data_IF_050985706998
#
_entry.id   IF_050985706998
#
_cell.length_a   1.000
_cell.length_b   1.000
_cell.length_c   1.000
_cell.angle_alpha   90.00
_cell.angle_beta   90.00
_cell.angle_gamma   90.00
#
_symmetry.space_group_name_H-M   'P 1'
#
loop_
_entity.id
_entity.type
_entity.pdbx_description
1 polymer ?
#
# COMPACT_ATOMS: atom_id res chain seq x y z
N UNK A 1 -13.27 -15.77 -7.12
CA UNK A 1 -13.12 -14.35 -6.74
C UNK A 1 -13.00 -13.24 -7.02
N UNK A 2 -14.68 -12.31 -6.52
CA UNK A 2 -14.84 -10.97 -5.83
C UNK A 2 -14.19 -10.30 -5.21
N UNK A 3 -13.30 -9.22 -5.91
CA UNK A 3 -12.29 -8.32 -4.94
C UNK A 3 -12.08 -6.82 -5.73
N UNK A 4 -11.77 -6.00 -5.12
CA UNK A 4 -11.18 -4.99 -5.06
C UNK A 4 -9.97 -4.15 -4.70
N UNK A 5 -9.66 -3.87 -6.19
CA UNK A 5 -8.64 -2.95 -6.51
C UNK A 5 -8.54 -1.40 -5.92
N UNK A 6 -7.97 -1.55 -4.75
CA UNK A 6 -7.64 -0.16 -4.39
C UNK A 6 -5.87 0.38 -4.30
N UNK A 7 -6.49 2.26 -5.29
CA UNK A 7 -5.08 3.08 -5.60
C UNK A 7 -4.77 3.40 -4.66
N UNK A 8 -3.59 3.58 -3.70
CA UNK A 8 -3.16 4.16 -2.23
C UNK A 8 -1.88 5.00 -2.65
N UNK A 9 -1.80 6.05 -2.36
CA UNK A 9 -0.69 7.11 -2.88
C UNK A 9 -0.44 7.58 -1.24
N UNK A 10 0.61 8.06 -0.98
CA UNK A 10 1.34 8.51 0.04
C UNK A 10 2.54 8.76 -0.15
N UNK A 11 3.38 9.21 1.16
CA UNK A 11 4.69 9.78 1.04
C UNK A 11 5.29 8.79 2.43
N UNK A 12 6.36 7.74 1.69
CA UNK A 12 7.41 7.03 2.95
C UNK A 12 8.44 7.37 2.72
N UNK A 13 9.28 7.05 3.96
CA UNK A 13 10.98 6.62 3.85
C UNK A 13 11.03 5.45 3.03
N UNK A 14 12.02 5.31 2.12
CA UNK A 14 12.11 4.36 1.11
C UNK A 14 13.00 3.24 2.17
N UNK A 15 12.98 3.05 3.51
CA UNK A 15 13.87 2.13 4.61
C UNK A 15 12.31 1.49 4.75
N UNK A 16 11.12 2.23 4.79
CA UNK A 16 9.80 1.58 5.19
C UNK A 16 8.78 1.98 4.03
N UNK A 17 9.33 1.68 3.23
CA UNK A 17 8.48 1.80 1.67
C UNK A 17 7.08 0.67 1.53
N UNK A 18 7.07 -0.21 2.43
CA UNK A 18 5.83 -0.93 2.64
C UNK A 18 5.45 -0.48 4.17
N UNK A 19 5.26 0.39 4.72
CA UNK A 19 4.18 0.38 5.88
C UNK A 19 2.84 0.68 5.44
N UNK A 20 2.79 1.55 4.93
CA UNK A 20 1.69 2.00 4.64
C UNK A 20 0.87 0.67 3.73
N UNK A 21 0.72 -0.25 3.38
CA UNK A 21 0.65 -1.41 3.11
C UNK A 21 0.08 -1.90 4.05
N UNK A 22 1.27 -2.30 4.95
CA UNK A 22 1.01 -3.14 6.76
C UNK A 22 -0.14 -2.43 7.15
N UNK A 23 -0.19 -0.87 7.68
CA UNK A 23 -1.44 -0.65 8.08
C UNK A 23 -2.81 -1.03 7.27
N UNK A 24 -2.11 -0.48 5.89
CA UNK A 24 -3.62 -0.98 5.53
C UNK A 24 -4.42 -2.41 5.48
N UNK A 25 -3.31 -3.61 5.55
CA UNK A 25 -3.62 -4.86 5.87
C UNK A 25 -4.03 -5.47 7.06
N UNK A 26 -3.35 -4.66 8.43
CA UNK A 26 -3.75 -4.56 9.63
C UNK A 26 -5.47 -4.36 9.98
N UNK A 27 -5.93 -3.44 8.81
CA UNK A 27 -7.29 -2.52 8.99
C UNK A 27 -8.22 -3.62 8.48
N UNK A 28 -7.86 -4.46 7.33
CA UNK A 28 -8.53 -5.22 6.57
C UNK A 28 -8.63 -6.32 7.13
N UNK A 29 -7.58 -6.85 7.89
CA UNK A 29 -7.80 -7.85 8.22
C UNK A 29 -8.73 -7.76 9.47
N UNK A 30 -8.78 -7.08 10.50
CA UNK A 30 -9.59 -7.01 11.38
C UNK A 30 -11.30 -6.83 11.23
N UNK A 31 -11.17 -6.39 9.91
CA UNK A 31 -12.54 -5.74 9.07
C UNK A 31 -13.16 -7.16 8.48
N UNK A 32 -12.26 -8.53 8.47
CA UNK A 32 -12.48 -9.81 7.90
C UNK A 32 -12.35 -9.81 6.12
N UNK A 33 -11.10 -8.62 5.82
CA UNK A 33 -10.89 -8.84 4.66
C UNK A 33 -9.64 -9.27 4.67
N UNK A 34 -9.04 -9.94 3.47
CA UNK A 34 -7.94 -10.14 2.83
C UNK A 34 -7.02 -9.10 2.06
N UNK A 35 -5.98 -8.81 1.88
CA UNK A 35 -5.35 -7.28 1.57
C UNK A 35 -3.66 -8.07 0.54
N UNK A 36 -3.40 -8.19 -0.56
CA UNK A 36 -2.69 -8.65 -1.27
C UNK A 36 -1.87 -7.16 -1.80
N UNK A 37 -0.42 -7.09 -1.63
CA UNK A 37 -0.07 -6.37 -2.25
C UNK A 37 0.57 -6.48 -4.26
N UNK A 38 -0.57 -5.95 -4.51
CA UNK A 38 -0.32 -6.37 -6.35
C UNK A 38 0.72 -5.71 -6.98
N UNK A 39 0.78 -4.54 -6.79
CA UNK A 39 2.00 -3.52 -7.17
C UNK A 39 2.34 -1.95 -6.64
N UNK A 40 3.83 -2.01 -6.39
CA UNK A 40 4.31 -0.79 -5.80
C UNK A 40 5.59 0.10 -6.44
N UNK A 41 5.03 1.69 -6.68
CA UNK A 41 5.66 2.33 -7.56
C UNK A 41 6.15 3.38 -6.92
N UNK A 42 7.40 3.66 -6.66
CA UNK A 42 8.35 5.11 -6.13
C UNK A 42 7.96 6.03 -7.42
N UNK A 43 6.78 6.87 -7.55
CA UNK A 43 6.42 7.66 -8.57
C UNK A 43 7.79 9.13 -8.78
N UNK A 44 7.80 9.93 -7.59
CA UNK A 44 9.07 10.97 -7.47
C UNK A 44 9.57 10.72 -5.74
N UNK A 45 11.38 11.85 -5.71
CA UNK A 45 11.46 12.10 -4.56
C UNK A 45 11.18 13.43 -4.24
N UNK A 46 10.68 13.32 -2.93
CA UNK A 46 10.81 14.31 -2.09
C UNK A 46 12.14 15.14 -1.69
N UNK A 47 12.72 14.30 -1.31
CA UNK A 47 14.30 14.67 -0.50
C UNK A 47 15.13 13.80 -0.27
N UNK A 48 15.96 13.19 1.03
CA UNK A 48 16.47 12.52 1.51
C UNK A 48 15.87 11.18 1.96
N UNK A 49 15.57 10.55 1.60
CA UNK A 49 14.59 8.80 1.97
C UNK A 49 12.91 9.26 1.62
N UNK A 50 13.37 10.30 1.29
CA UNK A 50 11.48 10.28 1.11
C UNK A 50 10.96 9.98 -0.33
N UNK A 51 10.08 9.62 -0.67
CA UNK A 51 9.34 9.16 -2.06
C UNK A 51 7.80 9.06 -1.64
N UNK A 52 7.25 9.40 -2.84
CA UNK A 52 5.86 9.27 -3.69
C UNK A 52 5.96 8.18 -3.42
N UNK A 53 5.12 7.00 -2.94
CA UNK A 53 4.77 5.69 -3.22
C UNK A 53 3.08 5.38 -4.13
N UNK A 54 3.07 4.55 -4.86
CA UNK A 54 1.63 4.24 -4.93
C UNK A 54 1.91 2.39 -4.85
N UNK A 55 0.72 2.28 -3.92
CA UNK A 55 0.39 1.00 -4.14
C UNK A 55 -0.71 0.61 -4.79
N UNK A 56 -0.70 -1.17 -5.85
CA UNK A 56 -2.09 -1.23 -6.13
C UNK A 56 -2.56 -2.53 -5.04
N UNK A 57 -3.42 -2.38 -4.47
CA UNK A 57 -4.08 -3.53 -3.25
C UNK A 57 -4.95 -3.80 -3.57
N UNK A 58 -4.51 -5.40 -3.51
CA UNK A 58 -6.20 -6.28 -3.96
C UNK A 58 -6.97 -6.46 -2.61
N UNK A 59 -7.92 -6.56 -2.72
CA UNK A 59 -8.60 -6.46 -1.26
C UNK A 59 -9.95 -7.70 -1.74
N UNK A 60 -10.07 -8.71 -1.22
CA UNK A 60 -11.06 -9.82 -1.29
C UNK A 60 -11.71 -10.08 0.46
N UNK A 61 -12.77 -10.75 0.50
CA UNK A 61 -13.65 -11.42 1.61
C UNK A 61 -13.18 -12.65 1.92
#
# INVERSE_FOLDING_TARGET
NTGTFFHYEGVVDKKKDLILFYEFSIIAKNLGYLAELNDKRFVKSYGPGLYHVVYEIFCCK
#
